data_IF_077593049609
#
_entry.id   IF_077593049609
#
_cell.length_a   1.000
_cell.length_b   1.000
_cell.length_c   1.000
_cell.angle_alpha   90.00
_cell.angle_beta   90.00
_cell.angle_gamma   90.00
#
_symmetry.space_group_name_H-M   'P 1'
#
loop_
_entity.id
_entity.type
_entity.pdbx_description
1 polymer ?
#
# COMPACT_ATOMS: atom_id res chain seq x y z
N UNK A 1 5.21 -31.14 -23.55
CA UNK A 1 4.86 -29.58 -22.84
C UNK A 1 4.04 -28.61 -23.66
N UNK A 2 2.86 -27.86 -22.72
CA UNK A 2 1.96 -27.40 -24.01
C UNK A 2 2.41 -25.40 -23.61
N UNK A 3 2.44 -24.82 -24.43
CA UNK A 3 3.06 -24.09 -24.87
C UNK A 3 2.18 -22.66 -23.91
N UNK A 4 2.71 -21.55 -23.48
CA UNK A 4 1.91 -20.60 -22.97
C UNK A 4 0.95 -20.07 -23.58
N UNK A 5 0.82 -19.75 -24.72
CA UNK A 5 0.14 -19.35 -25.58
C UNK A 5 -0.86 -20.27 -25.93
N UNK A 6 -1.12 -21.16 -25.65
CA UNK A 6 -2.38 -22.37 -25.68
C UNK A 6 -2.81 -22.58 -24.39
N UNK A 7 -1.96 -22.43 -22.92
CA UNK A 7 -2.98 -22.17 -22.18
C UNK A 7 -3.56 -21.16 -21.66
N UNK A 8 -3.15 -19.90 -22.55
CA UNK A 8 -3.92 -18.83 -22.79
C UNK A 8 -5.23 -18.47 -23.29
N UNK A 9 -4.77 -19.01 -24.50
CA UNK A 9 -5.98 -19.83 -25.48
C UNK A 9 -6.87 -20.22 -24.94
N UNK A 10 -7.00 -21.48 -23.99
CA UNK A 10 -7.71 -22.04 -22.93
C UNK A 10 -8.22 -21.38 -22.13
N UNK A 11 -7.68 -20.49 -20.68
CA UNK A 11 -8.03 -19.42 -19.81
C UNK A 11 -9.22 -18.72 -20.81
N UNK A 12 -8.73 -17.58 -21.89
CA UNK A 12 -10.02 -17.15 -22.91
C UNK A 12 -11.12 -17.21 -23.34
N UNK A 13 -10.95 -18.79 -23.81
CA UNK A 13 -12.06 -19.65 -24.11
C UNK A 13 -11.93 -19.77 -25.57
N UNK A 14 -11.10 -19.71 -26.35
CA UNK A 14 -10.57 -19.08 -27.74
C UNK A 14 -9.80 -20.84 -28.49
N UNK A 15 -9.45 -21.84 -27.67
CA UNK A 15 -9.12 -22.77 -28.42
C UNK A 15 -10.08 -23.38 -28.90
N UNK A 16 -9.71 -24.46 -29.59
CA UNK A 16 -10.50 -25.59 -30.26
C UNK A 16 -10.34 -26.93 -29.40
N UNK A 17 -11.55 -27.54 -29.94
CA UNK A 17 -11.70 -28.85 -29.20
C UNK A 17 -11.08 -30.06 -29.09
N UNK A 18 -10.22 -29.69 -29.97
CA UNK A 18 -8.48 -30.93 -30.10
C UNK A 18 -7.35 -29.95 -29.11
N UNK A 19 -7.49 -28.69 -29.03
CA UNK A 19 -6.53 -27.80 -27.99
C UNK A 19 -6.84 -27.55 -26.72
N UNK A 20 -8.46 -27.38 -26.49
CA UNK A 20 -8.94 -27.72 -25.02
C UNK A 20 -8.70 -29.36 -24.60
N UNK A 21 -8.93 -30.17 -25.66
CA UNK A 21 -8.74 -31.52 -24.49
C UNK A 21 -7.26 -31.87 -24.51
N UNK A 22 -5.97 -31.20 -25.23
CA UNK A 22 -4.81 -31.65 -25.14
C UNK A 22 -4.63 -31.02 -23.44
N UNK A 23 -4.95 -29.61 -23.70
CA UNK A 23 -5.31 -28.80 -22.30
C UNK A 23 -5.17 -29.75 -20.87
N UNK A 24 -6.48 -30.08 -21.42
CA UNK A 24 -7.10 -30.81 -19.88
C UNK A 24 -6.14 -31.55 -19.35
N UNK A 25 -5.97 -32.62 -20.40
CA UNK A 25 -5.02 -33.72 -20.27
C UNK A 25 -3.79 -33.99 -19.62
N UNK A 26 -3.03 -32.31 -20.19
CA UNK A 26 -1.76 -31.92 -19.36
C UNK A 26 -1.99 -31.17 -17.67
N UNK A 27 -3.51 -30.54 -18.11
CA UNK A 27 -3.86 -30.35 -16.22
C UNK A 27 -4.07 -31.26 -15.49
N UNK A 28 -4.84 -32.55 -16.14
CA UNK A 28 -4.67 -33.99 -15.26
C UNK A 28 -3.30 -34.57 -14.84
N UNK A 29 -2.17 -34.38 -15.24
CA UNK A 29 -1.02 -34.72 -14.87
C UNK A 29 0.11 -33.89 -14.58
N UNK A 30 0.31 -33.14 -14.52
CA UNK A 30 1.25 -31.89 -14.87
C UNK A 30 0.24 -31.10 -13.23
N UNK A 31 1.41 -31.64 -12.09
CA UNK A 31 1.36 -30.20 -10.69
C UNK A 31 1.64 -29.34 -11.11
N UNK A 32 2.42 -28.46 -11.71
CA UNK A 32 3.29 -27.10 -12.23
C UNK A 32 1.88 -26.82 -12.73
N UNK A 33 2.12 -27.60 -13.87
CA UNK A 33 0.67 -26.86 -14.81
C UNK A 33 -0.49 -26.26 -14.05
N UNK A 34 -1.02 -27.25 -13.08
CA UNK A 34 -1.74 -27.11 -12.21
C UNK A 34 -2.13 -26.10 -10.98
N UNK A 35 -0.52 -25.77 -10.63
CA UNK A 35 -0.84 -24.19 -9.94
C UNK A 35 -0.97 -23.07 -10.60
N UNK A 36 -0.27 -23.25 -11.46
CA UNK A 36 -0.55 -22.25 -12.85
C UNK A 36 -1.84 -21.84 -12.62
N UNK A 37 -2.22 -22.43 -13.45
CA UNK A 37 -4.10 -22.71 -13.76
C UNK A 37 -4.91 -22.17 -12.78
N UNK A 38 -4.36 -22.91 -11.37
CA UNK A 38 -5.54 -22.40 -10.10
C UNK A 38 -5.05 -20.65 -9.59
N UNK A 39 -3.40 -20.62 -9.97
CA UNK A 39 -2.94 -19.37 -9.77
C UNK A 39 -3.95 -17.86 -10.59
N UNK A 40 -3.86 -18.42 -11.87
CA UNK A 40 -4.65 -17.12 -12.92
C UNK A 40 -6.18 -17.80 -12.86
N UNK A 41 -6.57 -18.81 -12.40
CA UNK A 41 -8.05 -18.78 -12.41
C UNK A 41 -8.59 -18.10 -10.99
N UNK A 42 -7.87 -17.98 -9.87
CA UNK A 42 -7.85 -17.22 -8.75
C UNK A 42 -7.92 -16.05 -8.88
N UNK A 43 -6.87 -15.21 -9.47
CA UNK A 43 -6.54 -13.73 -9.79
C UNK A 43 -8.10 -13.55 -10.78
N UNK A 44 -8.71 -14.59 -11.31
CA UNK A 44 -9.87 -14.09 -12.03
C UNK A 44 -11.03 -14.20 -11.28
N UNK A 45 -11.20 -15.04 -10.59
CA UNK A 45 -12.51 -14.87 -9.18
C UNK A 45 -12.01 -14.04 -8.46
N UNK A 46 -10.99 -13.68 -8.11
CA UNK A 46 -10.91 -12.20 -7.34
C UNK A 46 -11.66 -11.22 -8.22
N UNK A 47 -11.89 -10.71 -9.60
CA UNK A 47 -12.16 -10.09 -9.61
C UNK A 47 -14.17 -10.03 -10.33
N UNK A 48 -14.72 -10.96 -9.12
CA UNK A 48 -15.99 -11.08 -9.41
C UNK A 48 -16.93 -10.79 -8.32
N UNK A 49 -16.53 -9.87 -6.78
CA UNK A 49 -17.34 -9.87 -5.86
C UNK A 49 -17.34 -8.17 -5.81
N UNK A 50 -18.59 -8.20 -5.28
CA UNK A 50 -18.90 -6.72 -4.81
C UNK A 50 -18.31 -6.38 -3.77
N UNK A 51 -17.89 -5.11 -3.58
CA UNK A 51 -17.16 -4.39 -2.36
C UNK A 51 -17.27 -5.02 -1.00
N UNK A 52 -16.26 -6.43 -1.11
CA UNK A 52 -15.72 -6.29 0.28
C UNK A 52 -14.64 -5.35 0.95
N UNK A 53 -15.44 -4.58 1.90
CA UNK A 53 -14.86 -3.29 2.46
C UNK A 53 -13.48 -3.25 3.13
N UNK A 54 -12.28 -3.08 2.05
CA UNK A 54 -11.05 -3.22 2.24
C UNK A 54 -10.49 -2.83 3.67
N UNK A 55 -9.83 -2.98 4.31
CA UNK A 55 -9.61 -2.98 5.21
C UNK A 55 -8.12 -1.85 5.44
N UNK A 56 -8.51 -0.64 4.98
CA UNK A 56 -7.55 0.49 4.85
C UNK A 56 -6.96 0.79 6.26
N UNK A 57 -5.36 1.11 5.63
CA UNK A 57 -4.37 1.02 6.94
C UNK A 57 -4.00 2.83 7.23
N UNK A 58 -4.06 2.73 8.47
CA UNK A 58 -3.98 4.58 9.05
C UNK A 58 -2.41 5.07 8.82
N UNK A 59 -1.97 4.87 7.51
CA UNK A 59 -0.40 4.97 7.42
C UNK A 59 -0.58 6.90 7.44
N UNK A 60 -1.53 7.44 6.45
CA UNK A 60 -1.11 9.19 7.16
C UNK A 60 -1.76 9.62 8.24
N UNK A 61 -2.63 9.39 8.99
CA UNK A 61 -3.03 9.50 10.29
C UNK A 61 -1.64 9.83 11.23
N UNK A 62 -1.84 10.94 11.74
CA UNK A 62 -0.74 11.30 12.92
C UNK A 62 -0.60 10.57 14.60
N UNK A 63 0.05 10.42 15.18
CA UNK A 63 0.61 10.25 16.39
C UNK A 63 0.78 11.58 16.99
N UNK A 64 -0.09 11.62 17.77
CA UNK A 64 -0.23 13.33 18.19
C UNK A 64 -0.21 13.63 19.59
N UNK A 65 -0.75 12.70 20.64
CA UNK A 65 -1.64 12.63 21.83
C UNK A 65 -0.61 12.68 23.21
N UNK A 66 0.28 13.60 22.61
CA UNK A 66 1.51 14.28 23.64
C UNK A 66 1.43 15.81 23.77
N UNK A 67 1.67 16.15 24.98
CA UNK A 67 1.98 18.23 24.97
C UNK A 67 2.90 18.48 23.51
N UNK A 68 1.99 19.11 22.85
CA UNK A 68 2.81 20.09 21.83
C UNK A 68 3.18 18.69 20.27
N UNK A 69 1.87 17.76 20.48
CA UNK A 69 1.91 16.60 19.51
C UNK A 69 3.54 15.99 19.03
N UNK A 70 3.94 15.59 20.04
CA UNK A 70 5.22 15.38 20.04
C UNK A 70 5.84 13.54 20.38
N UNK A 71 5.01 13.44 20.63
CA UNK A 71 4.93 11.81 21.28
C UNK A 71 5.67 10.58 20.28
N UNK A 72 5.74 10.73 19.43
CA UNK A 72 6.71 9.73 18.48
C UNK A 72 8.48 10.06 19.28
N UNK A 73 8.30 11.61 18.60
CA UNK A 73 9.56 12.12 18.82
C UNK A 73 10.28 12.08 20.03
N UNK A 74 9.58 12.02 21.09
CA UNK A 74 10.24 11.52 22.68
C UNK A 74 10.27 10.18 22.68
N UNK A 75 9.45 9.19 22.18
CA UNK A 75 9.88 7.80 22.03
C UNK A 75 11.24 7.99 20.93
N UNK A 76 11.79 8.26 20.49
CA UNK A 76 12.72 8.45 19.56
C UNK A 76 13.74 8.70 20.45
N UNK A 77 13.87 10.08 21.26
CA UNK A 77 14.60 10.57 22.01
C UNK A 77 14.69 9.64 23.18
N UNK A 78 14.08 8.71 23.71
CA UNK A 78 14.03 8.13 24.68
C UNK A 78 15.06 6.67 24.34
N UNK A 79 14.23 5.99 23.27
CA UNK A 79 16.15 5.18 22.44
C UNK A 79 16.75 5.58 22.04
N UNK A 80 17.17 6.91 21.80
CA UNK A 80 18.36 7.24 21.61
C UNK A 80 19.19 7.34 22.75
N UNK A 81 18.75 7.70 24.07
CA UNK A 81 19.25 8.16 25.49
C UNK A 81 19.54 6.73 26.34
N UNK A 82 18.43 5.68 26.08
CA UNK A 82 18.83 4.39 26.45
C UNK A 82 19.41 3.28 25.74
N UNK A 83 19.96 3.81 24.45
CA UNK A 83 21.45 3.22 23.37
C UNK A 83 22.67 3.94 24.04
N UNK A 84 22.54 4.72 24.90
CA UNK A 84 23.76 6.00 24.89
C UNK A 84 24.04 6.49 23.40
N UNK A 85 23.25 6.82 22.34
CA UNK A 85 23.51 7.80 21.04
C UNK A 85 23.06 8.96 21.60
N UNK A 86 24.44 10.04 21.76
CA UNK A 86 24.40 11.21 21.68
C UNK A 86 23.76 11.78 20.60
N UNK A 87 22.73 13.01 21.07
CA UNK A 87 22.06 13.94 20.01
C UNK A 87 21.72 14.95 20.56
N UNK A 88 21.47 16.44 19.52
CA UNK A 88 21.20 17.60 20.09
C UNK A 88 19.92 17.72 19.74
N UNK A 89 18.49 18.40 20.86
CA UNK A 89 17.22 18.45 20.69
C UNK A 89 17.03 18.97 20.05
N UNK A 90 17.21 19.93 19.85
CA UNK A 90 17.26 21.16 18.70
C UNK A 90 17.76 21.12 17.33
N UNK A 91 18.71 20.35 17.12
CA UNK A 91 19.14 19.67 15.57
C UNK A 91 17.96 18.62 15.12
N UNK A 92 17.72 18.28 16.42
CA UNK A 92 16.91 16.78 16.14
C UNK A 92 15.50 17.20 15.52
N UNK A 93 14.90 18.16 16.14
CA UNK A 93 13.82 18.86 15.74
C UNK A 93 13.76 19.60 14.63
N UNK A 94 14.43 20.21 14.17
CA UNK A 94 14.72 20.78 12.96
C UNK A 94 14.70 19.63 11.94
N UNK A 95 15.44 19.11 11.90
CA UNK A 95 15.83 17.68 11.57
C UNK A 95 14.24 16.73 10.93
N UNK A 96 13.56 16.47 11.85
CA UNK A 96 12.18 16.02 11.77
C UNK A 96 11.22 17.05 10.90
N UNK A 97 11.46 18.34 11.33
CA UNK A 97 10.49 19.24 10.51
C UNK A 97 10.72 19.63 9.28
N UNK A 98 12.15 19.60 8.88
CA UNK A 98 12.67 19.59 7.56
C UNK A 98 11.95 18.77 6.93
N UNK A 99 12.24 17.73 6.78
CA UNK A 99 11.83 16.22 6.05
C UNK A 99 10.28 15.63 6.22
N UNK A 100 9.38 16.74 6.96
CA UNK A 100 8.31 16.17 7.32
C UNK A 100 7.54 15.06 8.04
N UNK A 101 8.47 14.69 8.96
CA UNK A 101 8.45 13.41 9.54
C UNK A 101 7.96 14.12 11.13
N UNK A 102 8.21 15.43 11.34
CA UNK A 102 7.03 15.59 12.67
C UNK A 102 6.52 17.15 12.28
N UNK A 103 5.15 17.29 12.32
CA UNK A 103 4.57 18.33 11.77
C UNK A 103 3.65 19.22 12.73
N UNK A 104 3.12 19.84 12.87
CA UNK A 104 2.16 20.53 13.56
C UNK A 104 1.21 19.79 14.71
N UNK A 105 0.72 18.71 13.58
CA UNK A 105 -0.21 17.83 13.97
C UNK A 105 0.13 17.17 14.64
N UNK A 106 1.38 16.97 14.43
CA UNK A 106 2.13 15.30 15.32
C UNK A 106 2.33 14.67 14.23
N UNK A 107 3.14 13.58 14.02
CA UNK A 107 3.96 12.75 13.52
C UNK A 107 2.84 11.43 12.75
N UNK A 108 3.37 11.47 11.04
CA UNK A 108 2.49 10.84 10.10
C UNK A 108 3.21 8.89 10.60
N UNK A 109 2.02 8.35 10.73
CA UNK A 109 2.25 7.01 11.17
C UNK A 109 3.65 6.05 10.49
N UNK A 110 3.90 6.69 9.04
CA UNK A 110 4.98 6.03 7.93
C UNK A 110 6.19 6.82 8.76
N UNK A 111 6.39 7.98 9.28
CA UNK A 111 7.61 8.46 9.94
C UNK A 111 7.82 8.35 10.97
N UNK A 112 7.25 7.45 11.73
CA UNK A 112 7.25 7.17 13.27
C UNK A 112 8.96 6.11 12.71
N UNK A 113 10.47 6.69 13.93
CA UNK A 113 11.83 5.86 14.03
C UNK A 113 12.45 6.32 12.72
N UNK A 114 11.72 7.72 11.97
CA UNK A 114 12.90 8.14 10.84
C UNK A 114 14.38 8.52 11.56
N UNK A 115 13.95 9.40 12.11
CA UNK A 115 15.02 10.19 12.79
C UNK A 115 16.16 8.96 13.69
N UNK A 116 15.34 7.53 14.48
CA UNK A 116 16.66 6.25 15.12
C UNK A 116 17.16 6.06 13.65
N UNK A 117 16.72 6.13 12.43
CA UNK A 117 17.39 5.56 11.13
C UNK A 117 18.65 6.87 10.72
N UNK A 118 18.39 7.96 11.17
CA UNK A 118 19.33 8.61 10.76
C UNK A 118 20.53 8.95 11.81
N UNK A 119 20.48 8.14 12.63
CA UNK A 119 21.51 7.89 13.60
C UNK A 119 21.74 6.37 13.61
N UNK A 120 21.73 5.56 12.43
CA UNK A 120 22.41 4.33 12.14
C UNK A 120 21.71 3.36 13.46
N UNK A 121 20.55 3.64 13.53
CA UNK A 121 19.81 2.19 13.62
C UNK A 121 18.79 1.91 12.70
N UNK A 122 18.71 0.17 12.28
CA UNK A 122 17.51 -0.06 11.61
C UNK A 122 16.08 -0.36 12.13
N UNK A 123 15.02 0.40 11.53
CA UNK A 123 13.92 0.71 11.77
C UNK A 123 12.82 -0.16 11.01
N UNK A 124 12.17 -1.33 11.30
CA UNK A 124 11.15 -1.90 10.58
C UNK A 124 10.30 -1.75 11.11
N UNK A 125 9.11 -1.41 10.02
CA UNK A 125 7.56 -1.07 10.42
C UNK A 125 7.23 -1.94 9.86
N UNK A 126 5.78 -2.59 10.50
CA UNK A 126 5.18 -3.11 10.15
C UNK A 126 3.56 -3.19 10.66
N UNK A 127 2.10 -3.11 10.10
CA UNK A 127 1.10 -3.78 10.38
C UNK A 127 0.33 -5.15 10.75
N UNK A 128 -0.19 -5.40 11.22
CA UNK A 128 -0.69 -6.50 12.07
C UNK A 128 -0.01 -7.64 12.99
N UNK A 129 0.60 -6.93 13.56
CA UNK A 129 1.89 -7.34 14.31
C UNK A 129 0.77 -8.01 15.81
N UNK A 130 1.86 -9.37 15.83
CA UNK A 130 1.28 -10.25 16.85
C UNK A 130 2.25 -9.68 18.23
N UNK A 131 1.48 -9.94 19.64
CA UNK A 131 2.04 -9.36 20.90
C UNK A 131 3.36 -10.16 20.78
N UNK A 132 3.72 -11.87 20.40
CA UNK A 132 4.48 -12.42 20.92
C UNK A 132 5.66 -12.13 19.67
N UNK A 133 5.20 -11.27 18.52
CA UNK A 133 6.57 -10.28 17.86
C UNK A 133 7.18 -9.10 18.61
N UNK A 134 6.26 -8.54 19.19
CA UNK A 134 7.13 -7.53 20.75
C UNK A 134 7.79 -8.31 21.54
N UNK A 135 7.39 -9.56 22.54
CA UNK A 135 7.76 -10.23 23.11
C UNK A 135 8.92 -10.91 22.32
N UNK A 136 9.08 -11.57 21.05
CA UNK A 136 10.39 -11.91 20.54
C UNK A 136 11.28 -10.57 20.24
N UNK A 137 11.22 -9.23 20.00
CA UNK A 137 11.55 -8.07 19.80
C UNK A 137 12.51 -7.59 21.22
N UNK A 138 11.21 -7.71 22.33
CA UNK A 138 12.62 -7.67 23.92
C UNK A 138 13.39 -8.32 24.11
N UNK A 139 13.10 -9.36 23.72
CA UNK A 139 13.72 -10.78 24.37
C UNK A 139 15.12 -10.94 23.40
N UNK A 140 15.29 -10.11 22.30
CA UNK A 140 16.12 -10.19 21.32
C UNK A 140 17.08 -8.28 20.98
N UNK A 141 16.14 -7.83 22.45
CA UNK A 141 17.29 -6.42 22.57
C UNK A 141 16.45 -5.47 21.69
N UNK A 142 15.96 -5.66 20.95
CA UNK A 142 15.01 -4.89 20.00
C UNK A 142 14.53 -3.61 20.83
N UNK A 143 14.24 -2.58 20.50
CA UNK A 143 13.02 -1.59 21.14
C UNK A 143 12.26 -1.37 20.29
N UNK A 144 10.58 -1.34 20.33
CA UNK A 144 9.38 -1.42 20.09
C UNK A 144 8.94 -0.25 19.87
N UNK A 145 8.46 0.95 19.57
CA UNK A 145 7.78 1.91 18.95
C UNK A 145 6.50 1.70 18.77
N UNK A 146 5.09 1.52 19.20
CA UNK A 146 3.44 0.91 18.94
C UNK A 146 2.76 2.13 19.06
N UNK A 147 1.90 2.21 17.90
CA UNK A 147 0.89 3.27 18.12
C UNK A 147 0.14 2.53 18.83
N UNK A 148 -0.91 3.74 19.21
CA UNK A 148 -2.03 2.87 20.01
C UNK A 148 -3.40 4.11 19.96
N UNK A 149 -4.34 3.68 20.25
CA UNK A 149 -5.58 4.53 20.60
C UNK A 149 -5.63 5.52 21.79
N UNK A 150 -4.93 6.08 22.24
CA UNK A 150 -4.76 7.37 23.27
C UNK A 150 -6.21 6.88 24.44
N UNK A 151 -7.22 6.93 24.02
CA UNK A 151 -8.26 7.14 24.27
C UNK A 151 -8.80 5.76 25.05
N UNK A 152 -8.44 4.73 24.14
CA UNK A 152 -8.78 3.53 24.78
C UNK A 152 -7.37 2.39 25.70
N UNK A 153 -6.53 3.32 25.58
CA UNK A 153 -5.42 2.74 26.44
C UNK A 153 -5.78 2.93 28.06
N UNK A 154 -6.30 3.60 28.79
CA UNK A 154 -6.38 3.91 30.22
C UNK A 154 -7.24 2.64 30.37
N UNK A 155 -8.70 1.95 29.32
CA UNK A 155 -10.00 1.90 29.33
C UNK A 155 -11.14 2.11 29.18
N UNK A 156 -11.20 3.53 28.55
CA UNK A 156 -12.47 3.79 28.32
C UNK A 156 -12.89 3.33 26.42
N UNK A 157 -14.21 3.46 26.61
CA UNK A 157 -15.06 3.01 25.80
C UNK A 157 -15.17 3.72 24.85
N UNK A 158 -14.37 4.60 24.76
CA UNK A 158 -14.82 5.67 23.43
C UNK A 158 -14.46 5.63 21.90
N UNK A 159 -15.23 5.73 21.14
CA UNK A 159 -15.43 5.27 19.76
C UNK A 159 -14.14 6.26 18.96
N UNK A 160 -13.63 7.12 19.34
CA UNK A 160 -12.83 7.95 18.64
C UNK A 160 -11.18 7.51 18.90
N UNK A 161 -10.65 7.48 17.57
CA UNK A 161 -9.28 7.16 17.67
C UNK A 161 -8.19 8.20 17.71
N UNK A 162 -7.54 8.61 18.29
CA UNK A 162 -6.36 9.07 18.64
C UNK A 162 -5.30 8.28 18.81
N UNK A 163 -4.54 8.13 17.84
CA UNK A 163 -3.17 8.05 17.59
C UNK A 163 -1.98 8.34 18.19
N UNK A 164 -1.41 7.50 19.54
CA UNK A 164 -0.17 7.80 20.29
C UNK A 164 1.00 6.74 19.80
N UNK A 165 1.86 7.29 20.16
CA UNK A 165 3.55 6.23 20.25
C UNK A 165 3.90 5.94 21.71
N UNK A 166 4.35 4.78 21.57
CA UNK A 166 5.03 4.60 22.72
C UNK A 166 5.91 3.50 22.36
N UNK A 167 6.69 3.54 23.70
CA UNK A 167 7.96 2.62 23.57
C UNK A 167 7.49 1.34 24.38
N UNK A 168 7.22 0.23 24.03
CA UNK A 168 7.25 -1.05 24.68
C UNK A 168 8.35 -1.38 25.62
N UNK A 169 8.68 -1.55 27.14
CA UNK A 169 9.59 -1.70 28.00
C UNK A 169 9.24 -3.10 28.19
N UNK A 170 8.21 -3.71 28.98
CA UNK A 170 8.04 -5.04 28.95
C UNK A 170 6.92 -5.63 28.84
N UNK A 171 6.70 -6.80 29.01
CA UNK A 171 5.29 -7.76 28.71
C UNK A 171 5.17 -8.57 29.64
N UNK A 172 4.66 -8.83 30.21
CA UNK A 172 3.71 -10.08 31.38
C UNK A 172 2.55 -10.88 30.67
N UNK A 173 2.31 -11.65 31.81
CA UNK A 173 1.09 -12.42 31.66
C UNK A 173 -0.48 -11.35 31.57
N UNK A 174 -0.80 -10.06 32.24
CA UNK A 174 -1.09 -9.52 32.82
C UNK A 174 -1.06 -7.58 32.34
N UNK A 175 -0.05 -7.58 31.96
CA UNK A 175 0.54 -6.24 32.05
C UNK A 175 1.75 -5.85 30.43
N UNK A 176 1.39 -4.87 30.14
CA UNK A 176 2.29 -4.29 29.04
C UNK A 176 2.78 -2.74 29.89
N UNK A 177 4.31 -2.84 30.27
CA UNK A 177 5.10 -1.72 30.17
C UNK A 177 5.87 -0.85 29.46
N UNK A 178 4.88 0.48 29.51
CA UNK A 178 5.27 1.57 28.41
C UNK A 178 6.13 2.68 28.97
N UNK A 179 6.75 3.00 28.16
CA UNK A 179 7.15 4.96 27.91
C UNK A 179 6.18 5.08 27.54
N UNK A 180 5.45 6.17 27.89
CA UNK A 180 4.48 6.88 27.35
C UNK A 180 4.39 8.33 27.98
N UNK A 181 4.46 8.89 26.53
CA UNK A 181 5.10 10.48 26.56
C UNK A 181 4.00 11.48 27.42
N UNK A 182 2.56 10.82 27.34
CA UNK A 182 1.43 11.37 27.41
C UNK A 182 1.59 11.62 29.27
N UNK A 183 1.55 10.34 29.99
CA UNK A 183 2.04 10.56 31.66
C UNK A 183 3.12 11.15 32.04
N UNK A 184 4.26 11.50 31.21
CA UNK A 184 5.34 12.11 31.61
C UNK A 184 6.37 11.56 33.02
N UNK A 185 5.78 9.83 32.94
CA UNK A 185 6.75 8.84 33.54
C UNK A 185 7.74 8.10 32.73
N UNK A 186 8.72 7.88 33.59
CA UNK A 186 10.21 6.79 32.94
C UNK A 186 8.88 5.69 31.98
N UNK A 187 8.05 5.31 33.54
CA UNK A 187 7.14 3.85 32.91
C UNK A 187 6.00 3.64 33.41
N UNK A 188 5.04 3.09 32.83
CA UNK A 188 3.83 3.23 33.13
C UNK A 188 3.40 2.38 32.63
N UNK A 189 2.51 1.00 33.16
CA UNK A 189 2.03 -0.08 33.71
C UNK A 189 0.85 -0.14 33.13
N UNK A 190 -0.11 -0.93 32.02
CA UNK A 190 -1.44 -0.38 31.61
C UNK A 190 -1.88 -2.46 31.49
N UNK A 191 -2.92 -2.62 31.81
CA UNK A 191 -3.74 -4.14 31.57
C UNK A 191 -3.61 -4.50 30.08
N UNK A 192 -2.91 -5.75 30.24
CA UNK A 192 -3.09 -6.47 28.69
C UNK A 192 -4.12 -6.51 27.77
N UNK A 193 -4.96 -6.91 28.06
CA UNK A 193 -6.14 -6.61 27.17
C UNK A 193 -6.41 -4.94 27.02
N UNK A 194 -6.32 -4.11 27.76
CA UNK A 194 -6.63 -3.13 27.24
C UNK A 194 -5.39 -2.16 26.18
N UNK A 195 -4.36 -2.84 26.62
CA UNK A 195 -3.05 -2.44 25.94
C UNK A 195 -3.70 -2.66 23.93
N UNK A 196 -3.43 -4.23 23.95
CA UNK A 196 -4.02 -4.99 22.61
C UNK A 196 -5.17 -4.50 22.48
N UNK A 197 -6.41 -3.85 22.79
CA UNK A 197 -7.39 -3.53 22.47
C UNK A 197 -7.04 -2.25 21.81
N UNK A 198 -6.32 -1.10 22.38
CA UNK A 198 -5.49 0.36 22.03
C UNK A 198 -5.33 -0.19 20.66
N UNK A 199 -3.83 -1.41 20.90
CA UNK A 199 -3.10 -1.03 19.61
C UNK A 199 -3.75 -1.93 18.06
N UNK A 200 -4.97 -2.43 18.15
CA UNK A 200 -5.72 -3.05 17.52
C UNK A 200 -6.52 -1.81 16.54
N UNK A 201 -6.72 -1.11 17.30
CA UNK A 201 -7.54 0.38 16.11
C UNK A 201 -6.44 0.32 15.72
N UNK A 202 -4.85 0.83 15.87
CA UNK A 202 -3.73 1.40 15.10
C UNK A 202 -3.12 -0.06 14.32
N UNK A 203 -4.20 -0.92 13.83
CA UNK A 203 -3.93 -1.85 13.12
C UNK A 203 -2.80 -2.92 13.33
N UNK A 204 -2.60 -3.01 14.99
CA UNK A 204 -1.04 -3.34 15.34
C UNK A 204 0.05 -2.97 14.90
N UNK A 205 0.04 -1.66 14.41
CA UNK A 205 1.29 -0.69 14.12
C UNK A 205 2.55 -1.19 15.12
N UNK A 206 4.12 -1.87 14.75
CA UNK A 206 4.62 -2.10 15.34
C UNK A 206 6.39 -1.55 14.73
N UNK A 207 6.71 -0.15 15.14
CA UNK A 207 8.42 -0.18 14.39
C UNK A 207 9.09 -1.01 15.37
N UNK A 208 9.58 -1.99 14.72
CA UNK A 208 10.82 -2.59 15.57
C UNK A 208 11.81 -1.52 15.27
N UNK A 209 13.03 -1.73 16.00
CA UNK A 209 14.53 -0.79 16.07
C UNK A 209 15.23 -1.65 16.71
N UNK A 210 16.42 -1.64 15.98
CA UNK A 210 17.95 -2.83 16.46
C UNK A 210 18.85 -1.72 15.78
N UNK A 211 20.08 -2.45 16.54
CA UNK A 211 21.76 -2.10 15.90
C UNK A 211 21.82 -2.79 14.47
N UNK A 212 22.68 -2.12 13.48
CA UNK A 212 22.40 -2.99 12.58
C UNK A 212 23.12 -4.53 13.01
N UNK A 213 22.76 -5.09 11.89
CA UNK A 213 22.98 -6.56 11.80
C UNK A 213 22.82 -6.79 10.31
N UNK A 214 22.68 -8.43 10.26
CA UNK A 214 22.41 -9.03 9.18
C UNK A 214 21.11 -10.11 9.03
N UNK A 215 20.52 -9.90 9.93
CA UNK A 215 18.89 -10.59 10.23
C UNK A 215 18.28 -10.14 9.41
N UNK A 216 17.81 -9.94 8.65
CA UNK A 216 16.49 -9.65 7.96
C UNK A 216 15.22 -10.44 7.83
N UNK A 217 14.45 -10.09 8.20
CA UNK A 217 13.15 -11.06 8.11
C UNK A 217 11.93 -10.05 7.72
N UNK A 218 11.47 -9.90 6.43
CA UNK A 218 10.76 -9.07 5.90
C UNK A 218 9.36 -9.55 6.13
N UNK A 219 8.87 -8.02 6.53
CA UNK A 219 7.42 -8.18 6.59
C UNK A 219 6.33 -7.54 5.88
N UNK A 220 6.79 -8.38 4.76
CA UNK A 220 5.09 -6.82 3.71
C UNK A 220 3.87 -6.73 4.03
N UNK A 221 3.67 -5.89 3.95
CA UNK A 221 1.99 -5.34 4.45
C UNK A 221 0.89 -6.65 3.77
N UNK A 222 -0.10 -7.19 4.37
CA UNK A 222 -1.26 -8.24 3.56
C UNK A 222 -1.78 -7.41 2.99
N UNK A 223 -2.00 -8.07 1.71
CA UNK A 223 -2.59 -7.96 0.72
C UNK A 223 -4.45 -8.29 0.37
N UNK A 224 -4.06 -9.25 0.98
CA UNK A 224 -5.20 -10.50 0.46
C UNK A 224 -6.67 -9.97 0.33
N UNK A 225 -7.31 -8.91 1.69
CA UNK A 225 -8.58 -8.54 1.56
C UNK A 225 -8.52 -7.16 0.43
N UNK A 226 -7.57 -7.25 -0.13
CA UNK A 226 -8.05 -5.97 -0.95
C UNK A 226 -8.30 -6.81 -2.81
N UNK A 227 -9.52 -6.14 -3.06
CA UNK A 227 -9.60 -6.41 -4.74
C UNK A 227 -9.52 -5.47 -5.23
N UNK A 228 -9.38 -5.52 -6.70
CA UNK A 228 -9.35 -4.70 -7.88
C UNK A 228 -10.14 -4.77 -9.10
N UNK A 229 -10.71 -3.70 -9.10
CA UNK A 229 -11.33 -3.78 -10.35
C UNK A 229 -11.10 -3.90 -11.70
N UNK A 230 -11.77 -4.52 -12.76
CA UNK A 230 -11.50 -5.29 -13.89
C UNK A 230 -10.32 -4.15 -14.66
N UNK A 231 -10.48 -2.84 -15.01
CA UNK A 231 -9.77 -1.99 -15.15
C UNK A 231 -8.66 -1.51 -14.83
N UNK A 232 -8.40 -2.17 -13.31
CA UNK A 232 -7.21 -2.06 -12.54
C UNK A 232 -6.16 -3.22 -12.77
N UNK A 233 -6.77 -4.26 -12.84
CA UNK A 233 -6.41 -5.95 -13.70
C UNK A 233 -5.73 -5.79 -15.18
N UNK A 234 -6.65 -4.79 -15.86
CA UNK A 234 -5.89 -4.71 -17.75
C UNK A 234 -4.44 -3.89 -16.87
N UNK A 235 -4.50 -3.11 -16.28
CA UNK A 235 -3.48 -1.82 -15.96
C UNK A 235 -2.41 -2.76 -15.56
N UNK A 236 -1.95 -3.77 -14.98
CA UNK A 236 -1.01 -4.38 -14.42
C UNK A 236 0.09 -5.14 -15.72
N UNK A 237 -0.83 -5.42 -16.75
CA UNK A 237 -0.08 -5.95 -17.67
C UNK A 237 1.02 -4.45 -18.66
N UNK A 238 0.27 -3.71 -18.95
CA UNK A 238 0.89 -2.31 -18.96
C UNK A 238 2.03 -1.77 -18.20
N UNK A 239 1.95 -1.72 -16.79
CA UNK A 239 3.20 -1.09 -15.74
C UNK A 239 4.08 -2.44 -16.28
N UNK A 240 3.61 -3.61 -15.98
CA UNK A 240 5.00 -4.92 -16.24
C UNK A 240 5.46 -4.78 -17.90
N UNK A 241 5.15 -4.70 -18.34
CA UNK A 241 5.55 -4.20 -20.03
C UNK A 241 6.67 -2.82 -20.02
N UNK A 242 6.05 -1.75 -19.43
CA UNK A 242 7.21 -0.76 -19.39
C UNK A 242 7.83 -0.70 -18.36
N UNK A 243 7.79 -1.48 -17.27
CA UNK A 243 8.58 -1.81 -16.03
C UNK A 243 10.01 -2.28 -16.73
N UNK A 244 9.17 -3.02 -17.34
CA UNK A 244 10.60 -4.30 -18.36
C UNK A 244 11.33 -3.64 -19.21
N UNK A 245 10.41 -2.71 -19.63
CA UNK A 245 11.40 -1.23 -21.21
C UNK A 245 12.27 -0.60 -20.20
N UNK A 246 12.19 0.21 -18.93
CA UNK A 246 12.95 0.95 -18.17
C UNK A 246 13.96 -0.05 -18.02
N UNK A 247 13.52 -1.02 -17.17
CA UNK A 247 14.83 -2.11 -17.05
C UNK A 247 16.11 -2.26 -18.19
N UNK A 248 15.19 -2.62 -19.48
CA UNK A 248 16.17 -2.86 -20.33
C UNK A 248 17.19 -1.84 -21.30
N UNK A 249 16.27 -0.35 -21.08
CA UNK A 249 16.56 0.61 -21.55
C UNK A 249 17.99 0.92 -20.31
N UNK A 250 18.14 1.16 -19.31
CA UNK A 250 18.95 1.31 -17.94
C UNK A 250 20.49 -0.24 -18.22
N UNK A 251 19.71 -1.35 -18.50
CA UNK A 251 20.69 -1.94 -18.76
C UNK A 251 21.70 -2.08 -19.90
N UNK A 252 21.36 -1.19 -21.22
CA UNK A 252 21.76 -1.33 -22.26
C UNK A 252 22.83 -0.05 -21.95
N UNK A 253 22.39 1.13 -21.03
CA UNK A 253 23.10 2.42 -20.92
C UNK A 253 24.53 1.31 -20.18
N UNK A 254 24.65 0.60 -19.26
CA UNK A 254 25.06 -0.09 -18.84
C UNK A 254 26.21 -0.92 -19.67
N UNK A 255 25.38 -1.26 -20.68
CA UNK A 255 26.12 -2.08 -22.05
C UNK A 255 26.32 -3.29 -21.81
N UNK A 256 24.83 -3.79 -21.59
CA UNK A 256 24.20 -4.91 -21.23
C UNK A 256 23.81 -5.83 -22.57
N UNK A 257 23.33 -6.84 -22.97
CA UNK A 257 23.13 -7.32 -24.45
C UNK A 257 22.68 -8.67 -24.72
N UNK A 258 21.83 -9.08 -25.05
CA UNK A 258 21.51 -10.07 -25.11
C UNK A 258 22.91 -11.09 -25.21
N UNK A 259 22.31 -12.46 -24.75
CA UNK A 259 22.66 -13.53 -24.63
C UNK A 259 21.99 -14.53 -23.75
N UNK A 260 22.30 -16.18 -24.36
CA UNK A 260 21.19 -17.47 -24.02
C UNK A 260 21.50 -17.66 -22.53
N UNK A 261 22.00 -17.02 -21.96
CA UNK A 261 22.49 -17.48 -20.53
C UNK A 261 22.97 -15.89 -19.73
N UNK A 262 22.57 -15.85 -18.44
CA UNK A 262 23.14 -14.63 -17.72
C UNK A 262 24.99 -14.99 -17.80
N UNK A 263 25.64 -13.69 -18.28
CA UNK A 263 27.02 -13.86 -18.01
C UNK A 263 27.44 -12.15 -17.32
N UNK A 264 27.48 -12.16 -16.35
CA UNK A 264 27.87 -10.36 -15.75
C UNK A 264 29.39 -10.28 -16.04
N UNK A 265 30.69 -10.70 -16.50
CA UNK A 265 31.61 -10.41 -17.20
C UNK A 265 31.52 -9.98 -18.21
N UNK A 266 30.65 -10.34 -19.26
CA UNK A 266 30.23 -10.21 -20.77
C UNK A 266 29.05 -9.31 -20.73
N UNK A 267 28.55 -8.76 -19.87
CA UNK A 267 27.05 -8.44 -19.70
C UNK A 267 26.47 -8.83 -20.23
N UNK A 268 26.18 -9.74 -20.42
CA UNK A 268 24.96 -10.57 -21.65
C UNK A 268 24.05 -10.99 -20.30
N UNK A 269 22.28 -11.09 -20.74
CA UNK A 269 21.65 -11.62 -20.07
C UNK A 269 20.32 -12.40 -21.15
N UNK A 270 19.73 -13.27 -21.16
CA UNK A 270 18.42 -14.04 -22.01
C UNK A 270 17.13 -12.93 -21.72
N UNK A 271 17.14 -11.79 -20.86
CA UNK A 271 15.87 -10.85 -20.92
C UNK A 271 15.95 -10.00 -21.94
N UNK A 272 17.16 -9.47 -22.55
CA UNK A 272 17.84 -8.68 -23.04
C UNK A 272 16.96 -8.70 -24.66
N UNK A 273 15.36 -8.81 -24.39
CA UNK A 273 14.36 -8.52 -25.78
C UNK A 273 13.03 -8.33 -24.97
N UNK A 274 12.51 -8.03 -26.42
CA UNK A 274 11.41 -7.30 -26.07
C UNK A 274 9.81 -7.99 -24.90
N UNK A 275 9.25 -7.58 -24.58
CA UNK A 275 8.81 -7.66 -23.24
C UNK A 275 7.88 -8.95 -24.02
N UNK A 276 7.43 -8.91 -25.00
CA UNK A 276 6.17 -10.49 -25.41
C UNK A 276 7.11 -11.57 -25.77
N UNK A 277 8.58 -11.10 -25.97
CA UNK A 277 9.24 -12.75 -26.21
C UNK A 277 10.26 -13.07 -24.77
N UNK A 278 10.01 -12.33 -23.79
CA UNK A 278 10.58 -12.96 -22.08
C UNK A 278 9.40 -14.21 -21.74
N UNK A 279 10.19 -15.20 -21.57
CA UNK A 279 9.57 -16.14 -20.66
C UNK A 279 8.19 -15.88 -19.70
N UNK A 280 7.40 -16.64 -19.67
CA UNK A 280 6.51 -16.53 -18.63
C UNK A 280 6.46 -16.07 -17.03
N UNK A 281 7.41 -16.47 -16.55
CA UNK A 281 8.12 -16.46 -15.12
C UNK A 281 8.69 -15.30 -15.17
N UNK A 282 9.12 -14.48 -16.30
CA UNK A 282 9.86 -13.32 -15.96
C UNK A 282 8.66 -12.50 -15.81
N UNK A 283 7.50 -12.31 -16.74
CA UNK A 283 6.61 -11.70 -17.04
C UNK A 283 5.69 -12.04 -15.70
N UNK A 284 5.46 -13.11 -14.87
CA UNK A 284 4.82 -12.97 -13.83
C UNK A 284 5.31 -12.78 -12.75
N UNK A 285 6.49 -12.05 -12.51
CA UNK A 285 7.23 -11.49 -11.65
C UNK A 285 6.75 -9.74 -11.85
N UNK A 286 6.92 -9.61 -12.95
CA UNK A 286 6.62 -8.10 -12.94
C UNK A 286 5.30 -7.68 -13.00
N UNK A 287 4.39 -8.85 -13.63
CA UNK A 287 2.64 -8.87 -13.29
C UNK A 287 2.43 -8.94 -11.98
N UNK A 288 2.61 -9.81 -11.17
CA UNK A 288 2.86 -9.54 -9.76
C UNK A 288 2.96 -8.17 -9.02
N UNK A 289 4.64 -7.93 -9.41
CA UNK A 289 5.14 -6.89 -8.35
C UNK A 289 4.12 -5.16 -9.12
N UNK A 290 3.30 -5.32 -10.13
CA UNK A 290 2.22 -4.14 -10.64
C UNK A 290 1.17 -4.38 -9.54
N UNK A 291 0.60 -5.86 -9.80
CA UNK A 291 -0.26 -6.27 -9.53
C UNK A 291 -0.17 -5.65 -7.75
N UNK A 292 0.82 -6.23 -7.00
CA UNK A 292 0.52 -5.77 -5.34
C UNK A 292 0.56 -4.53 -5.43
N UNK A 293 1.26 -3.58 -6.40
CA UNK A 293 1.72 -2.39 -5.73
C UNK A 293 0.19 -1.76 -6.18
N UNK A 294 -0.42 -1.60 -7.28
CA UNK A 294 -1.79 -1.19 -7.01
C UNK A 294 -2.64 -1.65 -5.62
N UNK A 295 -3.15 -3.15 -5.56
CA UNK A 295 -3.32 -3.48 -4.40
C UNK A 295 -3.06 -2.83 -3.13
N UNK A 296 -1.52 -2.35 -2.71
CA UNK A 296 -0.95 -1.57 -2.05
C UNK A 296 -1.29 -0.32 -2.12
N UNK A 297 -1.66 0.48 -3.10
CA UNK A 297 -2.20 1.87 -2.76
C UNK A 297 -3.76 1.98 -2.62
N UNK A 298 -3.98 1.22 -3.00
CA UNK A 298 -5.39 1.15 -2.08
C UNK A 298 -5.63 0.60 -1.01
N UNK A 299 -5.10 -0.47 -0.35
CA UNK A 299 -4.38 -0.56 1.26
C UNK A 299 -4.53 0.28 2.00
N UNK A 300 -3.27 1.43 1.46
CA UNK A 300 -3.08 2.85 2.00
C UNK A 300 -4.36 3.98 1.75
N UNK A 301 -5.20 3.66 1.38
CA UNK A 301 -6.60 4.41 1.11
C UNK A 301 -6.39 5.27 0.11
N UNK A 302 -5.64 4.94 -1.00
CA UNK A 302 -6.03 5.98 -2.40
C UNK A 302 -6.94 5.19 -3.18
N UNK A 303 -7.34 5.61 -3.97
CA UNK A 303 -8.26 5.23 -5.25
C UNK A 303 -7.71 5.75 -6.62
N UNK A 304 -7.44 4.35 -7.22
CA UNK A 304 -6.83 4.39 -8.77
C UNK A 304 -8.01 4.75 -9.81
N UNK A 305 -8.75 5.93 -9.96
CA UNK A 305 -9.94 5.92 -11.35
C UNK A 305 -9.65 5.99 -12.77
N UNK A 306 -9.85 5.42 -13.51
CA UNK A 306 -9.52 5.38 -14.46
C UNK A 306 -10.30 6.37 -15.43
N UNK A 307 -9.58 7.48 -16.18
CA UNK A 307 -10.41 8.57 -16.19
C UNK A 307 -11.65 8.52 -17.32
N UNK A 308 -11.67 7.63 -17.84
CA UNK A 308 -12.99 7.08 -18.78
C UNK A 308 -14.13 6.87 -17.78
N UNK A 309 -14.10 6.72 -16.95
CA UNK A 309 -15.35 6.15 -15.95
C UNK A 309 -15.43 6.86 -14.66
N UNK A 310 -15.16 8.06 -14.81
CA UNK A 310 -15.36 8.94 -13.96
C UNK A 310 -16.59 9.47 -14.49
N UNK A 311 -17.72 9.73 -13.49
CA UNK A 311 -18.66 10.64 -13.77
C UNK A 311 -18.71 11.90 -14.30
N UNK A 312 -17.74 12.73 -14.13
CA UNK A 312 -17.68 13.70 -15.22
C UNK A 312 -17.32 13.68 -16.41
N UNK A 313 -16.31 12.42 -16.63
CA UNK A 313 -16.00 11.84 -18.16
C UNK A 313 -17.32 11.37 -18.51
N UNK A 314 -17.85 10.98 -18.12
CA UNK A 314 -19.32 9.98 -18.60
C UNK A 314 -20.11 11.10 -19.28
N UNK A 315 -20.42 12.08 -18.33
CA UNK A 315 -21.42 13.43 -18.43
C UNK A 315 -20.18 14.30 -19.89
N UNK A 316 -19.49 14.17 -20.03
CA UNK A 316 -18.68 15.20 -20.69
C UNK A 316 -18.39 14.77 -22.14
N UNK A 317 -18.52 12.93 -22.00
CA UNK A 317 -19.00 12.14 -23.55
C UNK A 317 -20.19 12.26 -23.78
N UNK A 318 -21.54 12.07 -22.75
CA UNK A 318 -22.48 12.36 -23.49
C UNK A 318 -22.96 13.78 -23.87
N UNK A 319 -21.99 14.96 -23.05
CA UNK A 319 -21.98 16.17 -23.92
C UNK A 319 -22.04 15.90 -25.00
N UNK A 320 -21.03 15.86 -25.40
CA UNK A 320 -19.93 15.92 -26.90
C UNK A 320 -20.62 14.80 -27.68
N UNK A 321 -21.29 14.10 -27.70
CA UNK A 321 -22.08 12.96 -27.97
C UNK A 321 -23.34 13.98 -28.53
N UNK A 322 -23.87 14.68 -28.06
CA UNK A 322 -25.29 15.20 -28.04
C UNK A 322 -25.18 16.78 -28.13
N UNK A 323 -24.00 17.36 -28.65
CA UNK A 323 -23.74 18.84 -28.57
C UNK A 323 -24.65 19.37 -30.12
N UNK A 324 -25.28 18.96 -30.93
CA UNK A 324 -26.17 18.69 -31.69
C UNK A 324 -27.97 19.52 -30.65
N UNK A 325 -28.15 18.58 -29.88
CA UNK A 325 -29.04 19.25 -28.56
C UNK A 325 -28.76 20.37 -28.07
N UNK A 326 -27.59 20.73 -27.91
CA UNK A 326 -27.27 21.77 -26.74
C UNK A 326 -28.42 23.00 -27.44
N UNK A 327 -28.36 23.72 -26.29
CA UNK A 327 -29.29 25.16 -26.04
C UNK A 327 -28.29 26.24 -26.02
N UNK A 328 -28.44 27.24 -25.42
CA UNK A 328 -27.62 28.50 -25.59
C UNK A 328 -28.91 28.72 -24.07
N UNK A 329 -27.78 29.04 -23.28
CA UNK A 329 -28.46 29.96 -22.15
C UNK A 329 -27.89 31.56 -22.35
N UNK A 330 -28.78 32.30 -21.70
CA UNK A 330 -28.17 34.07 -21.86
C UNK A 330 -27.05 34.22 -21.31
N UNK A 331 -26.71 33.47 -21.03
CA UNK A 331 -25.16 33.80 -20.35
C UNK A 331 -23.80 33.83 -21.54
N UNK A 332 -24.71 32.98 -22.52
CA UNK A 332 -23.90 32.41 -23.47
C UNK A 332 -23.47 30.37 -23.49
N UNK A 333 -23.35 29.88 -22.38
CA UNK A 333 -23.28 29.06 -21.89
C UNK A 333 -23.85 27.88 -22.51
N UNK A 334 -23.14 26.72 -23.26
CA UNK A 334 -24.21 25.48 -23.58
C UNK A 334 -24.57 24.80 -22.29
N UNK A 335 -25.81 24.55 -22.71
CA UNK A 335 -26.93 23.88 -21.95
C UNK A 335 -28.17 22.60 -22.46
N UNK A 336 -27.85 21.63 -21.61
CA UNK A 336 -28.70 20.46 -22.32
C UNK A 336 -30.10 20.34 -21.06
N UNK A 337 -30.93 19.39 -21.68
CA UNK A 337 -32.01 19.18 -21.23
C UNK A 337 -32.33 18.93 -20.04
N UNK A 338 -31.26 18.02 -19.51
CA UNK A 338 -31.49 17.18 -17.98
C UNK A 338 -30.96 17.86 -16.96
N UNK A 339 -30.54 19.93 -17.43
CA UNK A 339 -30.14 20.25 -16.72
C UNK A 339 -31.43 21.87 -16.07
N UNK A 340 -31.67 21.75 -14.79
CA UNK A 340 -32.10 22.27 -14.20
C UNK A 340 -31.83 23.92 -13.85
N UNK A 341 -30.25 23.92 -13.61
CA UNK A 341 -29.30 25.66 -13.26
C UNK A 341 -28.79 25.49 -14.89
N UNK A 342 -28.20 26.79 -14.81
CA UNK A 342 -26.92 26.74 -16.15
C UNK A 342 -26.48 26.60 -15.21
N UNK A 343 -24.83 26.18 -15.18
CA UNK A 343 -23.26 25.93 -14.67
C UNK A 343 -22.52 26.40 -14.72
N UNK A 344 -22.71 28.09 -15.67
CA UNK A 344 -22.13 28.79 -15.97
C UNK A 344 -22.71 30.05 -14.93
N UNK A 345 -24.08 31.07 -14.84
CA UNK A 345 -24.30 31.58 -14.29
C UNK A 345 -25.32 31.78 -12.86
N UNK A 346 -25.47 30.29 -12.51
CA UNK A 346 -26.58 29.73 -11.83
C UNK A 346 -28.08 29.98 -11.85
N UNK A 347 -28.67 30.75 -12.57
CA UNK A 347 -29.93 31.15 -13.06
C UNK A 347 -30.78 29.87 -13.57
N UNK A 348 -31.27 29.48 -13.11
CA UNK A 348 -32.73 28.27 -13.74
C UNK A 348 -33.30 28.78 -14.98
N UNK A 349 -33.17 27.22 -15.25
CA UNK A 349 -33.40 27.17 -16.91
C UNK A 349 -35.12 26.96 -17.25
N UNK A 350 -35.61 28.07 -17.79
CA UNK A 350 -36.83 28.16 -18.57
C UNK A 350 -36.64 27.42 -19.49
N UNK A 351 -36.72 25.92 -19.64
CA UNK A 351 -37.04 24.79 -21.38
C UNK A 351 -38.36 25.06 -22.20
N UNK A 352 -39.11 26.04 -21.71
CA UNK A 352 -40.08 26.37 -22.51
C UNK A 352 -39.48 27.74 -23.42
N UNK A 353 -38.88 28.22 -23.31
CA UNK A 353 -38.03 29.06 -23.79
C UNK A 353 -36.99 28.66 -25.17
N UNK A 354 -37.41 27.39 -25.04
CA UNK A 354 -36.03 26.59 -26.52
C UNK A 354 -37.23 25.73 -27.19
N UNK A 355 -38.19 25.74 -27.08
CA UNK A 355 -39.39 24.85 -27.89
C UNK A 355 -39.54 25.88 -29.00
#
# INVERSE_FOLDING_TARGET
MITEELLAAFEEGKTNAEETALVLEYLATDESLQEEFILSQQLDAMMGADDEETDFLPMAQMAAKSEGNLCDFQCEQFILKRRKIEYNSDELSEEARNNSWLRERGTPLHSVGRLLEQRGLIVMRSYGSSIDSVIRALKAGHDAIVVVNSCRLPGNSEEEIAYHAAVVLDVNEEEVTLYDPATGEESTAYPKDHFIAAWNDAKAYLARVKVPDLDYNPRPIDLEDVELSTDLIELREAIAENAHEIWADQRQEEGWTYGPQRDDEKKETPDMVPYSMLPYSEKEYDRRMAFDTIKLMKKLGYSIIKQGDTALHNELMRKLKNEGDAKVCECGASIFMDQIYCSHCGKKIDWKLFR
#
